data_IF_696560662898
#
_entry.id   IF_696560662898
#
_cell.length_a   1.000
_cell.length_b   1.000
_cell.length_c   1.000
_cell.angle_alpha   90.00
_cell.angle_beta   90.00
_cell.angle_gamma   90.00
#
_symmetry.space_group_name_H-M   'P 1'
#
loop_
_entity.id
_entity.type
_entity.pdbx_description
1 polymer ?
#
# COMPACT_ATOMS: atom_id res chain seq x y z
N UNK A 1 -16.83 -2.62 -7.10
CA UNK A 1 -16.57 -3.76 -5.50
C UNK A 1 -16.80 -3.22 -4.77
N UNK A 2 -17.38 -3.83 -3.12
CA UNK A 2 -17.29 -2.92 -1.97
C UNK A 2 -15.86 -3.29 -1.08
N UNK A 3 -16.18 -2.23 -0.36
CA UNK A 3 -14.52 -2.06 0.54
C UNK A 3 -14.15 -3.63 0.95
N UNK A 4 -14.89 -3.66 1.51
CA UNK A 4 -14.73 -5.52 2.23
C UNK A 4 -14.49 -6.29 1.48
N UNK A 5 -14.96 -6.12 -0.02
CA UNK A 5 -14.92 -7.58 -0.85
C UNK A 5 -13.57 -7.39 -1.01
N UNK A 6 -12.81 -5.96 -1.21
CA UNK A 6 -11.91 -6.07 -1.52
C UNK A 6 -10.78 -6.46 -0.61
N UNK A 7 -11.11 -5.49 0.69
CA UNK A 7 -9.89 -6.71 1.86
C UNK A 7 -10.41 -7.72 1.85
N UNK A 8 -10.74 -8.62 1.62
CA UNK A 8 -11.02 -10.49 1.53
C UNK A 8 -9.81 -10.91 0.38
N UNK A 9 -10.47 -9.96 -0.78
CA UNK A 9 -9.41 -10.49 -2.07
C UNK A 9 -7.57 -10.08 -1.51
N UNK A 10 -7.27 -8.86 -1.15
CA UNK A 10 -5.95 -8.67 -0.83
C UNK A 10 -5.70 -9.13 0.15
N UNK A 11 -6.60 -10.36 1.61
CA UNK A 11 -5.82 -10.93 2.41
C UNK A 11 -5.89 -11.97 1.68
N UNK A 12 -6.35 -12.89 1.00
CA UNK A 12 -6.11 -13.99 0.10
C UNK A 12 -4.67 -13.71 -0.32
N UNK A 13 -4.21 -12.58 -1.26
CA UNK A 13 -3.38 -12.30 -1.99
C UNK A 13 -1.96 -12.08 -1.04
N UNK A 14 -1.86 -11.20 -0.14
CA UNK A 14 -0.85 -10.71 0.70
C UNK A 14 -0.49 -11.24 1.97
N UNK A 15 -1.97 -12.04 2.45
CA UNK A 15 -1.85 -12.98 3.42
C UNK A 15 -3.21 -12.47 4.79
N UNK A 16 -3.37 -13.60 5.52
CA UNK A 16 -4.03 -13.46 6.53
C UNK A 16 -3.80 -11.63 7.45
N UNK A 17 -2.76 -11.90 7.88
CA UNK A 17 -2.77 -10.65 8.69
C UNK A 17 -2.41 -8.99 7.99
N UNK A 18 -3.18 -8.91 7.51
CA UNK A 18 -3.13 -7.67 6.81
C UNK A 18 -4.32 -6.43 7.63
N UNK A 19 -3.50 -5.42 8.06
CA UNK A 19 -4.15 -4.18 8.46
C UNK A 19 -4.44 -2.79 7.37
N UNK A 20 -5.50 -2.49 7.61
CA UNK A 20 -6.14 -0.98 6.70
C UNK A 20 -5.75 -0.03 7.03
N UNK A 21 -5.94 0.89 6.81
CA UNK A 21 -5.85 2.39 7.19
C UNK A 21 -7.40 3.05 7.64
N UNK A 22 -7.40 3.45 8.60
CA UNK A 22 -9.24 4.20 8.83
C UNK A 22 -9.60 4.90 7.61
N UNK A 23 -8.81 5.27 6.13
CA UNK A 23 -9.13 5.91 5.46
C UNK A 23 -9.93 4.98 4.21
N UNK A 24 -9.37 3.85 4.36
CA UNK A 24 -9.25 2.94 3.00
C UNK A 24 -10.67 2.82 2.65
N UNK A 25 -11.30 2.16 3.24
CA UNK A 25 -12.98 2.10 2.96
C UNK A 25 -13.66 3.54 2.30
N UNK A 26 -13.08 4.42 2.81
CA UNK A 26 -13.57 5.61 2.33
C UNK A 26 -12.91 6.09 0.68
N UNK A 27 -11.72 6.32 0.82
CA UNK A 27 -10.79 5.99 -0.71
C UNK A 27 -11.70 5.10 -1.93
N UNK A 28 -11.68 3.44 -0.98
CA UNK A 28 -11.84 2.40 -2.24
C UNK A 28 -13.48 2.56 -2.89
N UNK A 29 -14.82 2.90 -2.29
CA UNK A 29 -15.45 3.95 -2.29
C UNK A 29 -15.65 5.29 -3.42
N UNK A 30 -14.72 5.87 -3.17
CA UNK A 30 -14.72 7.27 -4.09
C UNK A 30 -13.93 6.90 -5.13
N UNK A 31 -12.85 5.95 -5.15
CA UNK A 31 -12.30 5.82 -6.42
C UNK A 31 -12.70 4.66 -7.54
N UNK A 32 -13.43 5.10 -8.32
CA UNK A 32 -13.84 4.29 -9.23
C UNK A 32 -13.09 3.26 -10.14
N UNK A 33 -12.77 2.05 -10.55
CA UNK A 33 -12.24 0.69 -10.75
C UNK A 33 -10.65 0.79 -9.95
N UNK A 34 -10.81 1.39 -8.56
CA UNK A 34 -9.76 0.92 -7.73
C UNK A 34 -9.05 -0.21 -7.99
N UNK A 35 -10.39 -1.57 -8.17
CA UNK A 35 -9.90 -2.71 -7.56
C UNK A 35 -9.27 -3.67 -8.71
N UNK A 36 -9.66 -3.49 -9.55
CA UNK A 36 -8.73 -3.92 -10.34
C UNK A 36 -7.66 -4.08 -10.57
N UNK A 37 -6.93 -3.17 -10.62
CA UNK A 37 -5.69 -1.92 -10.60
C UNK A 37 -5.13 -2.45 -9.37
N UNK A 38 -5.13 -2.38 -8.60
CA UNK A 38 -4.82 -2.50 -6.83
C UNK A 38 -4.68 -3.90 -6.80
N UNK A 39 -5.58 -5.17 -7.09
CA UNK A 39 -5.48 -6.45 -6.88
C UNK A 39 -4.45 -6.86 -7.68
N UNK A 40 -4.64 -6.63 -8.83
CA UNK A 40 -3.39 -7.17 -9.89
C UNK A 40 -1.60 -6.46 -9.44
N UNK A 41 -2.14 -5.19 -9.19
CA UNK A 41 -0.72 -4.94 -8.64
C UNK A 41 -0.16 -5.63 -6.76
N UNK A 42 -1.14 -5.97 -5.99
CA UNK A 42 -0.77 -6.27 -4.74
C UNK A 42 -0.51 -8.08 -5.53
N UNK A 43 -0.69 -8.61 -6.66
CA UNK A 43 -0.24 -10.11 -7.32
C UNK A 43 1.26 -9.93 -7.31
N UNK A 44 1.40 -8.80 -8.05
CA UNK A 44 3.22 -8.32 -8.66
C UNK A 44 3.61 -8.52 -7.62
N UNK A 45 2.92 -7.65 -6.40
CA UNK A 45 4.08 -7.60 -5.14
C UNK A 45 4.19 -8.86 -4.53
N UNK A 46 3.09 -9.87 -4.50
CA UNK A 46 3.42 -11.53 -4.11
C UNK A 46 4.23 -12.17 -4.64
N UNK A 47 3.81 -12.06 -6.02
CA UNK A 47 4.99 -12.80 -6.82
C UNK A 47 6.62 -12.22 -6.37
N UNK A 48 7.00 -10.96 -6.11
CA UNK A 48 8.61 -10.90 -5.81
C UNK A 48 8.87 -9.93 -6.93
N UNK A 49 8.05 -9.51 -7.59
CA UNK A 49 8.21 -8.83 -8.76
C UNK A 49 8.66 -7.24 -8.96
N UNK A 50 8.03 -7.07 -8.04
CA UNK A 50 8.18 -5.09 -7.76
C UNK A 50 9.31 -4.75 -6.61
N UNK A 51 10.03 -4.01 -7.13
CA UNK A 51 11.40 -3.32 -6.17
C UNK A 51 10.93 -2.63 -5.33
N UNK A 52 11.01 -2.94 -3.81
CA UNK A 52 10.81 -2.83 -2.74
C UNK A 52 11.58 -1.70 -2.22
N UNK A 53 11.07 -0.25 -2.35
CA UNK A 53 11.97 0.69 -0.61
C UNK A 53 12.39 0.10 0.23
N UNK A 54 12.95 0.34 0.74
CA UNK A 54 13.72 0.11 2.25
C UNK A 54 13.45 1.15 3.13
N UNK A 55 12.74 0.78 4.55
CA UNK A 55 12.57 2.01 5.31
C UNK A 55 13.66 2.06 6.44
N UNK A 56 13.78 3.12 6.28
CA UNK A 56 15.63 3.49 7.32
C UNK A 56 14.97 3.19 8.54
N UNK A 57 14.11 4.17 9.08
CA UNK A 57 13.62 4.13 10.10
C UNK A 57 12.64 2.87 10.67
N UNK A 58 12.40 1.95 9.67
CA UNK A 58 11.83 0.20 10.40
C UNK A 58 12.63 -0.32 9.35
N UNK A 59 14.15 -1.16 9.63
CA UNK A 59 14.45 -1.65 9.35
C UNK A 59 14.14 -3.16 8.64
N UNK A 60 13.20 -3.78 9.28
CA UNK A 60 12.59 -4.94 8.84
C UNK A 60 11.51 -4.90 7.55
N UNK A 61 10.97 -3.40 7.30
CA UNK A 61 9.88 -3.33 6.60
C UNK A 61 10.71 -2.84 5.11
N UNK A 62 9.61 -3.26 4.00
CA UNK A 62 9.68 -3.18 2.66
C UNK A 62 8.31 -2.60 2.22
N UNK A 63 8.92 -1.34 1.78
CA UNK A 63 7.42 -0.61 1.91
C UNK A 63 7.47 -0.42 -0.49
N UNK A 64 6.15 -0.83 -0.53
CA UNK A 64 5.54 -0.65 -1.79
C UNK A 64 4.60 0.63 -2.14
N UNK A 65 4.92 1.37 -2.84
CA UNK A 65 4.17 2.57 -3.38
C UNK A 65 3.75 2.29 -4.36
N UNK A 66 2.05 2.87 -4.60
CA UNK A 66 1.43 2.72 -6.09
C UNK A 66 0.23 4.17 -6.16
N UNK A 67 0.89 5.17 -6.97
CA UNK A 67 -0.26 5.89 -7.39
C UNK A 67 -1.37 5.72 -7.96
N UNK A 68 -2.27 6.01 -7.34
CA UNK A 68 -4.05 5.86 -8.01
C UNK A 68 -4.29 7.01 -8.06
N UNK A 69 -4.78 7.19 -9.60
CA UNK A 69 -5.15 8.56 -10.32
C UNK A 69 -4.09 9.60 -9.97
N UNK A 70 -4.26 10.64 -9.78
CA UNK A 70 -3.76 11.88 -9.77
C UNK A 70 -3.08 12.29 -8.40
N UNK A 71 -4.53 12.29 -7.27
CA UNK A 71 -4.12 12.71 -6.24
C UNK A 71 -3.68 11.29 -4.87
N UNK A 72 -4.35 10.22 -4.99
CA UNK A 72 -3.96 9.41 -4.04
C UNK A 72 -3.15 8.26 -4.08
N UNK A 73 -2.32 7.69 -3.24
CA UNK A 73 -1.66 6.51 -3.05
C UNK A 73 -1.82 5.09 -2.29
N UNK A 74 -1.98 4.58 -3.00
CA UNK A 74 -1.57 3.04 -2.25
C UNK A 74 -0.38 3.02 -1.72
N UNK A 75 0.22 2.37 -0.12
CA UNK A 75 1.19 1.92 0.08
C UNK A 75 1.48 0.67 0.92
N UNK A 76 2.04 -0.01 0.41
CA UNK A 76 2.06 -1.36 1.00
C UNK A 76 3.17 -1.76 1.87
N UNK A 77 3.24 -1.65 3.57
CA UNK A 77 4.07 -2.13 3.89
C UNK A 77 4.31 -3.74 4.86
N UNK A 78 5.20 -4.14 4.21
CA UNK A 78 5.62 -5.81 4.52
C UNK A 78 6.81 -6.25 5.52
N UNK A 79 6.37 -6.20 6.83
CA UNK A 79 7.60 -6.06 7.53
C UNK A 79 8.19 -7.97 7.57
N UNK A 80 9.28 -8.01 7.46
CA UNK A 80 10.17 -9.15 7.56
C UNK A 80 9.70 -10.10 7.91
N UNK A 81 10.21 -9.42 9.53
CA UNK A 81 10.05 -10.45 10.35
C UNK A 81 8.41 -10.68 11.50
N UNK A 82 7.73 -9.45 10.48
CA UNK A 82 6.49 -9.87 11.33
C UNK A 82 5.73 -9.83 10.07
N UNK A 83 4.90 -11.96 10.44
CA UNK A 83 3.59 -12.12 9.02
C UNK A 83 2.96 -11.02 8.82
N UNK A 84 2.28 -9.81 9.16
CA UNK A 84 1.85 -8.66 8.73
C UNK A 84 2.14 -7.58 7.41
N UNK A 85 1.04 -7.15 7.06
CA UNK A 85 1.33 -6.56 5.94
C UNK A 85 0.27 -5.21 6.13
N UNK A 86 0.61 -4.12 6.26
CA UNK A 86 -0.42 -2.97 6.33
C UNK A 86 -0.68 -1.99 5.14
N UNK A 87 -1.13 -1.81 4.60
CA UNK A 87 -2.13 -1.42 3.55
C UNK A 87 -3.23 0.06 3.64
N UNK A 88 -2.46 1.00 3.21
CA UNK A 88 -2.90 2.63 3.41
C UNK A 88 -3.08 3.20 1.85
N UNK A 89 -4.47 3.30 1.65
CA UNK A 89 -4.82 4.16 1.04
C UNK A 89 -5.07 5.49 1.43
N UNK A 90 -4.63 6.06 0.91
CA UNK A 90 -4.65 8.04 1.56
C UNK A 90 -4.11 9.40 0.38
N UNK A 91 -4.16 10.32 0.66
CA UNK A 91 -4.00 11.22 0.04
C UNK A 91 -2.35 11.06 0.07
N UNK A 92 -2.11 12.97 -1.03
CA UNK A 92 -0.26 13.35 -0.90
C UNK A 92 -0.18 13.42 0.50
N UNK A 93 -0.81 14.05 1.44
CA UNK A 93 -0.69 14.71 2.25
C UNK A 93 -0.38 13.32 3.19
N UNK A 94 -1.40 12.42 3.46
CA UNK A 94 -1.14 11.09 4.22
C UNK A 94 0.40 10.51 4.06
N UNK A 95 0.56 9.85 2.66
CA UNK A 95 1.88 10.28 2.11
C UNK A 95 2.96 10.78 2.90
N UNK A 96 3.20 11.91 2.17
CA UNK A 96 4.25 12.67 2.73
C UNK A 96 4.70 12.59 4.17
N UNK A 97 3.47 12.69 5.19
CA UNK A 97 3.43 12.39 6.38
C UNK A 97 3.96 10.86 7.02
N UNK A 98 3.73 9.65 6.68
CA UNK A 98 4.24 8.62 6.39
C UNK A 98 5.27 8.23 5.85
N UNK A 99 5.63 8.42 4.55
CA UNK A 99 6.96 8.61 3.73
C UNK A 99 8.08 9.28 4.91
N UNK A 100 7.50 10.64 5.81
CA UNK A 100 8.79 10.89 6.57
C UNK A 100 8.88 10.10 8.05
N UNK A 101 7.92 9.26 8.34
CA UNK A 101 7.58 8.58 9.49
C UNK A 101 8.71 7.32 9.39
N UNK A 102 8.67 6.43 8.04
CA UNK A 102 9.37 5.63 7.27
C UNK A 102 10.78 6.03 6.97
N UNK A 103 11.13 7.35 6.84
CA UNK A 103 12.41 7.95 6.58
C UNK A 103 13.31 7.59 4.99
N UNK A 104 11.74 7.68 3.98
CA UNK A 104 11.96 7.70 3.17
C UNK A 104 12.36 9.11 2.30
N UNK A 105 13.92 8.76 1.66
CA UNK A 105 13.74 10.32 0.88
C UNK A 105 12.77 10.86 0.09
N UNK A 106 12.76 12.06 0.12
CA UNK A 106 12.53 12.64 -1.06
C UNK A 106 13.12 12.39 -2.75
N UNK A 107 13.04 11.40 -2.87
CA UNK A 107 13.45 10.96 -4.33
C UNK A 107 12.13 11.74 -5.20
N UNK A 108 12.16 12.65 -6.04
CA UNK A 108 12.10 13.29 -7.04
C UNK A 108 11.80 12.62 -8.63
N UNK A 109 12.27 11.09 -8.41
CA UNK A 109 12.54 10.74 -9.56
C UNK A 109 11.03 9.45 -9.94
N UNK A 110 10.29 9.35 -9.17
CA UNK A 110 9.27 8.54 -9.42
C UNK A 110 7.67 8.83 -9.13
N UNK A 111 7.64 10.56 -9.54
CA UNK A 111 6.24 11.06 -9.61
C UNK A 111 5.60 10.98 -11.08
#
# INVERSE_FOLDING_TARGET
>A
MHAEELKVKLRDILGNQIEFNKEFDKYTDTIKNIDDNLIEWCKIIKEGKLRANRAPNREDALVFIKKIGSSNRCIVIKIKNGIFTEVHLADHAYYDKLRKELGLKSDSKYY
#
